data_IF_618190414040
#
_entry.id   IF_618190414040
#
_cell.length_a   1.000
_cell.length_b   1.000
_cell.length_c   1.000
_cell.angle_alpha   90.00
_cell.angle_beta   90.00
_cell.angle_gamma   90.00
#
_symmetry.space_group_name_H-M   'P 1'
#
loop_
_entity.id
_entity.type
_entity.pdbx_description
1 polymer ?
#
# COMPACT_ATOMS: atom_id res chain seq x y z
N UNK A 1 -22.22 15.29 11.06
CA UNK A 1 -20.97 14.06 10.70
C UNK A 1 -19.50 14.56 10.13
N UNK A 2 -19.80 14.42 8.65
CA UNK A 2 -18.86 14.76 7.48
C UNK A 2 -18.43 16.02 7.68
N UNK A 3 -19.28 16.69 7.72
CA UNK A 3 -18.91 18.35 7.74
C UNK A 3 -18.24 18.68 8.91
N UNK A 4 -18.40 18.19 10.38
CA UNK A 4 -17.70 18.20 11.10
C UNK A 4 -15.90 17.74 11.10
N UNK A 5 -15.71 17.10 9.89
CA UNK A 5 -14.57 16.25 9.85
C UNK A 5 -13.44 17.11 8.79
N UNK A 6 -14.55 18.02 7.72
CA UNK A 6 -13.80 18.81 6.85
C UNK A 6 -13.34 19.79 8.17
N UNK A 7 -13.85 20.49 8.90
CA UNK A 7 -13.76 21.83 9.86
C UNK A 7 -12.05 21.84 10.31
N UNK A 8 -12.04 20.30 10.88
CA UNK A 8 -10.77 20.11 11.53
C UNK A 8 -9.67 20.25 10.70
N UNK A 9 -8.57 20.88 12.10
CA UNK A 9 -7.12 21.05 11.28
C UNK A 9 -7.15 19.89 10.65
N UNK A 10 -5.92 19.62 9.27
CA UNK A 10 -5.62 18.39 8.56
C UNK A 10 -4.69 17.50 8.87
N UNK A 11 -3.88 18.14 10.35
CA UNK A 11 -2.70 16.98 11.21
C UNK A 11 -4.15 15.91 12.24
N UNK A 12 -5.39 16.74 12.61
CA UNK A 12 -5.96 16.28 13.23
C UNK A 12 -6.73 15.12 12.42
N UNK A 13 -7.22 15.40 11.10
CA UNK A 13 -8.08 14.39 9.95
C UNK A 13 -7.21 13.46 9.89
N UNK A 14 -5.80 13.55 9.42
CA UNK A 14 -4.49 12.74 8.78
C UNK A 14 -4.59 11.58 10.35
N UNK A 15 -4.97 12.43 11.41
CA UNK A 15 -4.19 11.44 12.61
C UNK A 15 -5.33 10.60 12.87
N UNK A 16 -7.06 11.10 12.67
CA UNK A 16 -7.53 10.35 12.77
C UNK A 16 -7.95 8.80 11.98
N UNK A 17 -7.26 9.28 10.55
CA UNK A 17 -7.71 8.43 9.50
C UNK A 17 -6.56 7.47 10.02
N UNK A 18 -5.66 7.93 9.92
CA UNK A 18 -4.48 6.70 10.56
C UNK A 18 -4.66 5.99 11.61
N UNK A 19 -5.04 6.39 12.72
CA UNK A 19 -5.77 5.77 13.61
C UNK A 19 -6.47 4.65 13.32
N UNK A 20 -7.83 5.05 12.14
CA UNK A 20 -8.68 4.04 12.06
C UNK A 20 -7.95 2.78 10.98
N UNK A 21 -7.44 3.26 10.17
CA UNK A 21 -6.61 2.19 9.01
C UNK A 21 -5.61 1.66 10.10
N UNK A 22 -4.84 1.90 11.04
CA UNK A 22 -4.28 0.99 11.99
C UNK A 22 -5.33 0.14 12.55
N UNK A 23 -6.07 0.34 13.05
CA UNK A 23 -7.00 -0.18 13.62
C UNK A 23 -7.94 -1.78 13.04
N UNK A 24 -8.10 -1.03 11.58
CA UNK A 24 -8.45 -2.20 10.74
C UNK A 24 -7.80 -3.19 10.13
N UNK A 25 -6.34 -2.74 9.93
CA UNK A 25 -4.88 -3.76 10.12
C UNK A 25 -4.75 -4.81 11.39
N UNK A 26 -4.98 -4.19 12.31
CA UNK A 26 -4.67 -4.65 14.05
C UNK A 26 -5.82 -5.95 14.09
N UNK A 27 -6.93 -5.47 13.62
CA UNK A 27 -8.50 -6.26 13.60
C UNK A 27 -8.12 -7.58 12.53
N UNK A 28 -7.87 -7.05 11.16
CA UNK A 28 -7.62 -8.21 10.37
C UNK A 28 -6.42 -9.17 10.80
N UNK A 29 -5.99 -8.48 11.19
CA UNK A 29 -4.33 -9.31 11.67
C UNK A 29 -5.13 -10.41 12.81
N UNK A 30 -5.94 -9.87 13.42
CA UNK A 30 -6.06 -10.56 15.10
C UNK A 30 -6.84 -11.57 14.62
N UNK A 31 -7.75 -11.43 13.40
CA UNK A 31 -8.17 -12.78 12.66
C UNK A 31 -7.71 -13.67 12.53
N UNK A 32 -6.53 -13.48 12.14
CA UNK A 32 -5.72 -14.74 11.91
C UNK A 32 -5.42 -15.69 13.16
N UNK A 33 -4.63 -15.14 14.21
CA UNK A 33 -5.00 -15.98 15.70
C UNK A 33 -6.53 -16.66 16.12
N UNK A 34 -7.69 -16.44 15.50
CA UNK A 34 -8.39 -17.25 15.64
C UNK A 34 -8.74 -18.38 14.87
N UNK A 35 -7.61 -18.55 13.98
CA UNK A 35 -8.14 -19.59 12.58
C UNK A 35 -6.91 -20.49 13.11
N UNK A 36 -6.96 -21.80 13.71
CA UNK A 36 -6.45 -22.53 14.06
C UNK A 36 -5.07 -23.39 13.29
N UNK A 37 -5.97 -23.30 11.81
CA UNK A 37 -5.06 -23.99 10.58
C UNK A 37 -5.90 -23.18 9.29
N UNK A 38 -4.71 -22.51 8.77
CA UNK A 38 -5.11 -21.59 7.72
C UNK A 38 -4.91 -22.88 6.19
N UNK A 39 -5.22 -23.43 5.95
CA UNK A 39 -5.56 -24.53 4.61
C UNK A 39 -4.60 -23.05 3.64
N UNK A 40 -3.94 -23.97 2.47
CA UNK A 40 -2.72 -23.17 1.82
C UNK A 40 -3.63 -22.33 0.62
N UNK A 41 -4.47 -22.97 0.42
CA UNK A 41 -5.72 -22.70 -0.99
C UNK A 41 -6.38 -21.73 -0.24
N UNK A 42 -6.57 -21.28 0.55
CA UNK A 42 -7.09 -20.30 1.25
C UNK A 42 -6.30 -19.28 1.31
N UNK A 43 -5.13 -19.18 1.70
CA UNK A 43 -4.41 -18.19 1.65
C UNK A 43 -4.02 -17.43 0.57
N UNK A 44 -4.21 -18.24 -0.60
CA UNK A 44 -3.99 -18.23 -2.00
C UNK A 44 -4.48 -17.39 -2.51
N UNK A 45 -5.96 -17.70 -2.00
CA UNK A 45 -7.05 -16.77 -1.98
C UNK A 45 -7.20 -15.40 -2.10
N UNK A 46 -6.62 -15.22 -0.02
CA UNK A 46 -6.84 -14.28 0.18
C UNK A 46 -5.82 -13.37 -0.36
N UNK A 47 -4.30 -13.97 -0.71
CA UNK A 47 -3.52 -13.16 -1.10
C UNK A 47 -3.79 -12.49 -2.49
N UNK A 48 -4.89 -13.35 -3.45
CA UNK A 48 -5.06 -12.92 -4.59
C UNK A 48 -6.16 -11.98 -4.67
N UNK A 49 -6.94 -11.73 -3.93
CA UNK A 49 -7.93 -10.54 -3.68
C UNK A 49 -7.45 -9.61 -2.86
N UNK A 50 -6.45 -9.86 -2.18
CA UNK A 50 -5.79 -8.52 -1.42
C UNK A 50 -4.72 -7.35 -2.49
N UNK A 51 -4.38 -8.72 -3.61
CA UNK A 51 -3.42 -8.15 -4.53
C UNK A 51 -4.65 -7.55 -5.87
N UNK A 52 -5.54 -7.86 -5.49
CA UNK A 52 -6.65 -7.38 -6.82
C UNK A 52 -7.21 -6.08 -6.27
N UNK A 53 -7.48 -5.84 -4.66
CA UNK A 53 -7.76 -4.45 -4.07
C UNK A 53 -6.76 -3.24 -4.07
N UNK A 54 -5.18 -4.20 -3.94
CA UNK A 54 -4.15 -2.95 -3.80
C UNK A 54 -4.09 -2.43 -5.44
N UNK A 55 -4.03 -3.12 -6.79
CA UNK A 55 -4.38 -2.37 -7.92
C UNK A 55 -5.53 -1.60 -8.00
N UNK A 56 -6.36 -2.07 -7.63
CA UNK A 56 -7.64 -1.01 -7.84
C UNK A 56 -7.17 0.70 -7.06
N UNK A 57 -6.94 0.27 -5.86
CA UNK A 57 -6.90 1.01 -4.80
C UNK A 57 -5.40 2.04 -5.34
N UNK A 58 -4.59 1.81 -5.79
CA UNK A 58 -3.51 2.19 -6.71
C UNK A 58 -3.77 3.24 -7.77
N UNK A 59 -4.96 2.39 -8.68
CA UNK A 59 -5.66 2.81 -9.96
C UNK A 59 -6.51 4.78 -9.05
N UNK A 60 -7.25 4.14 -8.49
CA UNK A 60 -8.57 5.21 -8.22
C UNK A 60 -7.69 6.01 -7.53
N UNK A 61 -6.77 5.70 -6.01
CA UNK A 61 -6.20 7.18 -5.56
C UNK A 61 -4.77 7.54 -5.54
N UNK A 62 -3.89 6.39 -6.71
CA UNK A 62 -2.68 7.77 -7.42
C UNK A 62 -2.71 7.84 -8.43
N UNK A 63 -3.02 6.95 -9.31
CA UNK A 63 -3.38 7.34 -11.04
C UNK A 63 -4.03 8.56 -11.61
N UNK A 64 -5.27 8.15 -10.97
CA UNK A 64 -6.61 8.85 -11.24
C UNK A 64 -6.18 10.11 -10.91
N UNK A 65 -6.21 10.70 -9.32
CA UNK A 65 -5.92 12.29 -9.33
C UNK A 65 -4.34 12.87 -9.80
N UNK A 66 -3.64 12.02 -10.04
CA UNK A 66 -2.34 12.41 -10.60
C UNK A 66 -2.01 13.04 -12.30
N UNK A 67 -3.45 12.12 -12.76
CA UNK A 67 -3.97 12.25 -14.25
C UNK A 67 -4.34 14.11 -13.84
N UNK A 68 -5.41 13.92 -13.44
CA UNK A 68 -6.09 15.39 -12.84
C UNK A 68 -4.93 16.83 -12.22
N UNK A 69 -3.89 16.28 -11.44
CA UNK A 69 -2.81 17.35 -11.41
C UNK A 69 -2.32 17.51 -12.55
N UNK A 70 -1.65 16.67 -13.34
CA UNK A 70 -0.73 16.97 -14.08
C UNK A 70 -1.74 17.57 -15.91
N UNK A 71 -2.93 17.70 -15.57
CA UNK A 71 -3.97 18.40 -16.72
C UNK A 71 -3.82 19.90 -16.03
N UNK A 72 -4.04 20.00 -14.85
CA UNK A 72 -3.64 21.43 -14.27
C UNK A 72 -2.88 22.20 -14.67
N UNK A 73 -1.53 21.26 -14.44
CA UNK A 73 0.02 21.83 -14.75
C UNK A 73 0.51 22.01 -16.16
N UNK A 74 -1.06 21.71 -17.24
CA UNK A 74 -0.54 21.41 -18.51
C UNK A 74 0.81 20.84 -18.89
N UNK A 75 1.24 19.80 -17.94
CA UNK A 75 2.29 18.47 -18.64
C UNK A 75 1.25 17.66 -19.07
N UNK A 76 1.94 16.96 -19.90
CA UNK A 76 0.90 15.61 -20.73
C UNK A 76 0.66 14.52 -19.57
N UNK A 77 -0.27 14.42 -19.10
CA UNK A 77 -0.49 13.04 -18.08
C UNK A 77 0.12 11.76 -18.02
N UNK A 78 -0.08 11.49 -19.50
CA UNK A 78 0.77 10.08 -19.59
C UNK A 78 2.21 10.30 -19.37
N UNK A 79 2.90 10.98 -19.60
CA UNK A 79 4.52 11.14 -19.49
C UNK A 79 4.34 10.55 -18.18
N UNK A 80 3.78 11.80 -17.01
CA UNK A 80 4.42 11.74 -16.01
C UNK A 80 3.28 10.59 -15.05
N UNK A 81 2.52 9.74 -15.24
CA UNK A 81 2.17 9.09 -15.07
C UNK A 81 3.04 7.74 -15.18
N UNK A 82 3.79 7.39 -16.40
CA UNK A 82 4.68 6.38 -17.02
C UNK A 82 6.11 6.88 -16.17
N UNK A 83 6.26 7.54 -16.25
CA UNK A 83 7.77 7.98 -15.04
C UNK A 83 7.41 7.73 -13.47
N UNK A 84 6.55 8.07 -12.88
CA UNK A 84 6.32 7.71 -11.75
C UNK A 84 6.28 6.11 -11.49
N UNK A 85 5.82 5.26 -12.19
CA UNK A 85 5.42 4.09 -12.45
C UNK A 85 6.78 3.50 -12.45
N UNK A 86 7.09 3.42 -13.65
CA UNK A 86 8.88 3.27 -13.74
C UNK A 86 10.01 3.49 -12.26
N UNK A 87 10.05 4.35 -12.13
CA UNK A 87 10.43 4.85 -11.11
C UNK A 87 10.23 4.20 -9.88
N UNK A 88 8.84 3.27 -9.80
CA UNK A 88 8.68 2.74 -8.49
C UNK A 88 8.77 1.76 -8.86
N UNK A 89 9.02 1.41 -9.75
CA UNK A 89 9.62 -0.31 -10.23
C UNK A 89 11.03 -0.65 -10.16
N UNK A 90 11.68 0.55 -10.73
CA UNK A 90 12.84 0.59 -9.95
C UNK A 90 13.36 0.76 -8.77
N UNK A 91 12.84 1.63 -7.95
CA UNK A 91 13.03 1.61 -6.24
C UNK A 91 12.68 0.20 -5.79
N UNK A 92 11.45 -0.33 -6.09
CA UNK A 92 11.23 -1.18 -5.90
C UNK A 92 11.99 -2.94 -5.75
N UNK A 93 12.51 -2.58 -7.43
CA UNK A 93 13.84 -3.81 -7.59
C UNK A 93 15.26 -3.57 -7.05
N UNK A 94 15.49 -2.34 -6.75
CA UNK A 94 16.77 -2.00 -5.91
C UNK A 94 16.47 -2.49 -4.75
N UNK A 95 15.47 -2.25 -3.84
CA UNK A 95 15.32 -2.45 -2.57
C UNK A 95 15.07 -3.76 -2.55
N UNK A 96 14.52 -4.90 -3.35
CA UNK A 96 14.39 -6.36 -3.32
C UNK A 96 15.93 -6.75 -3.74
N UNK A 97 16.52 -6.31 -4.70
CA UNK A 97 18.00 -6.30 -4.21
C UNK A 97 19.19 -6.51 -3.64
N UNK A 98 18.93 -5.17 -2.98
CA UNK A 98 19.49 -4.83 -1.56
C UNK A 98 19.56 -5.91 -0.62
N UNK A 99 17.80 -6.26 0.02
CA UNK A 99 17.69 -7.35 0.86
C UNK A 99 17.94 -8.57 0.48
N UNK A 100 18.24 -9.00 -0.59
CA UNK A 100 18.93 -10.40 -1.32
C UNK A 100 19.99 -10.41 -0.69
N UNK A 101 21.02 -9.17 -0.74
CA UNK A 101 22.60 -9.18 -0.54
C UNK A 101 22.55 -8.88 1.14
N UNK A 102 21.80 -8.26 1.98
CA UNK A 102 21.89 -8.09 3.06
C UNK A 102 21.48 -9.52 4.17
N UNK A 103 20.18 -9.87 3.11
CA UNK A 103 19.41 -10.98 4.05
C UNK A 103 20.08 -12.48 3.76
N UNK A 104 21.36 -12.81 4.01
CA UNK A 104 22.10 -13.98 4.42
C UNK A 104 21.66 -14.75 5.26
N UNK A 105 20.52 -15.22 5.47
CA UNK A 105 20.15 -16.39 6.29
C UNK A 105 18.25 -17.00 6.92
N UNK A 106 17.07 -15.52 6.47
CA UNK A 106 16.13 -15.88 7.05
C UNK A 106 15.17 -14.81 6.21
N UNK A 107 14.53 -16.29 5.56
CA UNK A 107 13.31 -15.58 4.72
C UNK A 107 12.59 -14.70 5.02
N UNK A 108 12.02 -14.87 6.34
CA UNK A 108 11.44 -14.42 7.46
C UNK A 108 11.57 -13.14 7.64
N UNK A 109 12.80 -12.54 7.89
CA UNK A 109 13.41 -10.90 8.33
C UNK A 109 12.93 -10.10 6.46
N UNK A 110 13.68 -10.99 5.63
CA UNK A 110 12.87 -10.40 4.36
C UNK A 110 11.98 -9.90 3.79
N UNK A 111 10.60 -10.85 4.49
CA UNK A 111 9.32 -10.91 4.29
C UNK A 111 8.78 -9.76 5.08
N UNK A 112 8.85 -9.28 6.61
CA UNK A 112 8.90 -8.48 7.43
C UNK A 112 9.53 -6.82 6.98
N UNK A 113 10.52 -7.26 6.64
CA UNK A 113 11.13 -5.69 6.19
C UNK A 113 10.57 -5.32 4.43
N UNK A 114 10.08 -6.18 3.56
CA UNK A 114 9.78 -6.27 2.70
C UNK A 114 7.85 -5.27 2.82
N UNK A 115 7.43 -6.18 3.55
CA UNK A 115 6.25 -5.36 4.29
C UNK A 115 6.13 -3.95 4.74
N UNK A 116 7.09 -3.87 5.44
CA UNK A 116 7.22 -2.92 6.37
C UNK A 116 7.55 -1.59 4.95
N UNK A 117 8.47 -1.40 4.30
CA UNK A 117 8.90 -0.77 3.43
C UNK A 117 7.51 -0.49 2.53
N UNK A 118 6.83 -1.51 2.03
CA UNK A 118 5.89 -1.61 1.47
C UNK A 118 4.20 -0.80 1.92
N UNK A 119 4.28 -0.81 3.21
CA UNK A 119 2.94 0.07 4.24
C UNK A 119 3.49 1.44 4.55
#
# INVERSE_FOLDING_TARGET
>A
MISFFYELNPIIQSLIAGIITFSLTTMGSALIFMCKSINKSFMDKLLSISAGIMLASSFFSLINPSIDKANEIMISPGIICSLGIVLGCIVLFLCDKLQMRCGKKNKTNNLILSMTIHN
#
